data_IF_061213731915
#
_entry.id   IF_061213731915
#
_cell.length_a   1.000
_cell.length_b   1.000
_cell.length_c   1.000
_cell.angle_alpha   90.00
_cell.angle_beta   90.00
_cell.angle_gamma   90.00
#
_symmetry.space_group_name_H-M   'P 1'
#
loop_
_entity.id
_entity.type
_entity.pdbx_description
1 polymer ?
#
# COMPACT_ATOMS: atom_id res chain seq x y z
N UNK A 1 -4.13 -14.15 15.95
CA UNK A 1 -3.59 -14.77 15.25
C UNK A 1 -4.62 -15.51 13.84
N UNK A 2 -3.92 -16.00 12.75
CA UNK A 2 -4.26 -16.08 11.47
C UNK A 2 -3.30 -15.78 10.56
N UNK A 3 -2.52 -17.49 10.20
CA UNK A 3 -1.24 -17.43 9.09
C UNK A 3 -1.80 -16.70 8.27
N UNK A 4 -0.51 -15.67 8.10
CA UNK A 4 -0.04 -14.82 6.58
C UNK A 4 0.32 -15.67 5.61
N UNK A 5 0.03 -16.61 4.88
CA UNK A 5 0.96 -17.42 3.61
C UNK A 5 1.53 -16.09 2.84
N UNK A 6 2.55 -16.52 2.46
CA UNK A 6 3.86 -16.15 2.02
C UNK A 6 4.13 -16.28 0.69
N UNK A 7 2.84 -17.11 -0.16
CA UNK A 7 3.34 -17.89 -1.36
C UNK A 7 2.93 -17.39 -2.78
N UNK A 8 2.99 -15.76 -3.09
CA UNK A 8 2.46 -15.18 -4.28
C UNK A 8 3.07 -13.56 -4.25
N UNK A 9 4.68 -13.76 -4.80
CA UNK A 9 5.26 -12.40 -5.89
C UNK A 9 5.77 -13.47 -6.86
N UNK A 10 5.56 -12.56 -8.26
CA UNK A 10 6.07 -13.41 -9.49
C UNK A 10 7.51 -12.76 -9.62
N UNK A 11 8.49 -13.84 -10.62
CA UNK A 11 9.92 -13.53 -10.71
C UNK A 11 11.17 -14.14 -9.53
N UNK A 12 12.04 -14.66 -10.05
CA UNK A 12 13.14 -15.18 -9.24
C UNK A 12 14.33 -14.01 -9.28
N UNK A 13 14.97 -13.62 -8.50
CA UNK A 13 15.85 -13.10 -8.45
C UNK A 13 16.91 -13.34 -7.73
N UNK A 14 17.66 -13.48 -7.61
CA UNK A 14 19.10 -14.04 -6.61
C UNK A 14 19.39 -13.73 -5.72
N UNK A 15 18.59 -14.26 -4.43
CA UNK A 15 18.44 -13.92 -3.18
C UNK A 15 19.53 -14.81 -2.35
N UNK A 16 19.89 -13.81 -1.61
CA UNK A 16 20.66 -14.34 -0.06
C UNK A 16 19.05 -14.34 0.67
N UNK A 17 18.72 -15.26 1.02
CA UNK A 17 17.93 -15.14 1.99
C UNK A 17 18.53 -15.00 3.81
N UNK A 18 18.47 -14.46 4.40
CA UNK A 18 19.23 -15.16 5.59
C UNK A 18 18.57 -15.32 6.42
N UNK A 19 17.51 -16.54 6.75
CA UNK A 19 17.23 -17.34 7.91
C UNK A 19 15.91 -16.97 7.84
N UNK A 20 15.74 -18.57 8.02
CA UNK A 20 13.93 -18.94 8.18
C UNK A 20 14.34 -20.20 9.34
N UNK A 21 14.01 -20.22 10.48
CA UNK A 21 14.59 -20.77 11.83
C UNK A 21 12.94 -22.24 11.48
N UNK A 22 13.34 -22.91 10.87
CA UNK A 22 13.24 -24.56 11.05
C UNK A 22 13.40 -25.66 10.10
N UNK A 23 14.58 -27.12 10.45
CA UNK A 23 14.78 -28.03 9.98
C UNK A 23 15.41 -28.32 8.38
N UNK A 24 16.51 -28.71 8.79
CA UNK A 24 17.86 -29.42 8.02
C UNK A 24 18.65 -29.33 7.23
N UNK A 25 20.06 -30.01 7.57
CA UNK A 25 21.54 -29.98 7.01
C UNK A 25 21.36 -30.04 5.79
N UNK A 26 22.46 -29.09 4.74
CA UNK A 26 23.96 -28.67 5.09
C UNK A 26 23.85 -27.92 4.04
N UNK A 27 24.72 -26.55 3.77
CA UNK A 27 25.95 -26.33 4.34
C UNK A 27 26.07 -25.02 5.43
N UNK A 28 26.75 -25.10 6.17
CA UNK A 28 27.27 -24.22 7.08
C UNK A 28 27.14 -22.78 6.43
N UNK A 29 26.46 -21.59 6.71
CA UNK A 29 26.30 -20.40 7.82
C UNK A 29 25.93 -20.70 8.62
N UNK A 30 26.67 -20.99 10.19
CA UNK A 30 25.33 -21.12 11.33
C UNK A 30 25.22 -20.11 11.83
N UNK A 31 24.08 -20.33 12.13
CA UNK A 31 23.00 -19.56 13.17
C UNK A 31 23.94 -17.79 13.92
N UNK A 32 22.70 -17.11 13.03
CA UNK A 32 22.48 -15.43 13.54
C UNK A 32 21.64 -15.78 15.00
N UNK A 33 20.78 -16.45 15.56
CA UNK A 33 19.68 -16.48 16.72
C UNK A 33 20.49 -15.95 17.72
N UNK A 34 21.81 -15.71 17.85
CA UNK A 34 22.34 -15.41 19.12
C UNK A 34 23.62 -14.42 19.08
N UNK A 35 23.04 -13.70 17.93
CA UNK A 35 23.92 -11.95 17.76
C UNK A 35 23.15 -11.08 18.79
N UNK A 36 23.94 -11.17 19.86
CA UNK A 36 24.28 -10.10 20.79
C UNK A 36 25.16 -9.33 20.30
N UNK A 37 25.04 -8.10 19.45
CA UNK A 37 25.77 -7.20 18.40
C UNK A 37 26.36 -6.51 19.33
N UNK A 38 27.46 -6.97 20.50
CA UNK A 38 28.48 -5.84 20.55
C UNK A 38 28.82 -5.03 19.86
N UNK A 39 28.99 -3.29 20.51
CA UNK A 39 30.03 -2.67 19.31
C UNK A 39 31.42 -3.43 19.05
N UNK A 40 31.94 -4.34 19.55
CA UNK A 40 33.31 -4.51 19.30
C UNK A 40 33.07 -6.19 18.90
N UNK A 41 32.54 -6.40 18.21
CA UNK A 41 32.75 -7.57 16.87
C UNK A 41 32.80 -7.25 15.70
N UNK A 42 33.66 -7.68 15.45
CA UNK A 42 34.07 -7.90 13.55
C UNK A 42 33.09 -7.77 12.48
N UNK A 43 32.29 -7.81 12.95
CA UNK A 43 31.09 -8.35 12.11
C UNK A 43 30.82 -7.99 10.14
N UNK A 44 31.41 -6.66 10.55
CA UNK A 44 31.61 -5.36 9.21
C UNK A 44 32.53 -5.96 8.24
N UNK A 45 33.24 -6.87 8.55
CA UNK A 45 34.27 -7.41 7.03
C UNK A 45 32.94 -8.02 6.15
N UNK A 46 32.42 -9.19 6.22
CA UNK A 46 31.53 -9.68 5.36
C UNK A 46 30.82 -8.66 4.48
N UNK A 47 29.88 -7.66 4.56
CA UNK A 47 28.72 -6.83 5.27
C UNK A 47 28.94 -6.29 3.70
N UNK A 48 30.71 -5.76 3.52
CA UNK A 48 30.98 -4.63 2.52
C UNK A 48 30.28 -4.79 1.17
N UNK A 49 29.94 -6.27 0.21
CA UNK A 49 29.44 -6.83 -0.85
C UNK A 49 28.04 -6.75 -0.86
N UNK A 50 27.10 -6.76 0.89
CA UNK A 50 25.72 -6.74 0.83
C UNK A 50 25.04 -5.94 0.01
N UNK A 51 24.86 -6.33 -1.41
CA UNK A 51 23.28 -5.55 -1.85
C UNK A 51 22.04 -5.98 -1.40
N UNK A 52 21.61 -6.11 -0.97
CA UNK A 52 20.22 -6.46 -0.49
C UNK A 52 20.35 -7.41 1.23
N UNK A 53 19.19 -6.91 1.99
CA UNK A 53 19.27 -7.25 3.19
C UNK A 53 18.45 -7.45 3.95
N UNK A 54 17.46 -8.68 4.59
CA UNK A 54 16.11 -8.98 4.83
C UNK A 54 16.53 -9.39 6.23
N UNK A 55 15.42 -8.63 7.16
CA UNK A 55 15.70 -9.10 8.64
C UNK A 55 14.10 -9.46 8.91
N UNK A 56 13.84 -11.11 9.35
CA UNK A 56 12.66 -11.30 9.49
C UNK A 56 12.43 -11.73 10.77
N UNK A 57 11.01 -11.37 11.83
CA UNK A 57 11.47 -11.39 13.06
C UNK A 57 13.03 -11.63 14.02
N UNK A 58 13.30 -10.68 13.61
CA UNK A 58 14.37 -10.55 14.62
C UNK A 58 14.38 -8.91 15.64
N UNK A 59 15.51 -9.60 16.93
CA UNK A 59 15.28 -8.60 18.13
C UNK A 59 16.38 -7.38 17.81
N UNK A 60 16.08 -6.21 16.99
CA UNK A 60 16.91 -5.53 16.40
C UNK A 60 16.68 -3.70 17.54
N UNK A 61 17.59 -2.85 17.59
CA UNK A 61 17.43 -1.45 18.03
C UNK A 61 17.73 -0.76 16.81
N UNK A 62 17.30 0.72 16.67
CA UNK A 62 17.55 1.37 15.89
C UNK A 62 19.00 1.81 15.31
N UNK A 63 19.83 1.70 16.22
CA UNK A 63 21.23 2.05 16.70
C UNK A 63 22.10 0.86 15.42
N UNK A 64 21.27 -0.23 15.82
CA UNK A 64 22.14 -1.55 15.05
C UNK A 64 22.18 -1.14 13.36
N UNK A 65 20.30 -0.97 13.16
CA UNK A 65 20.17 -0.63 11.96
C UNK A 65 21.25 0.38 11.17
N UNK A 66 21.32 1.63 11.95
CA UNK A 66 22.09 2.66 11.66
C UNK A 66 23.67 2.21 11.54
N UNK A 67 24.19 1.66 12.05
CA UNK A 67 25.80 0.90 12.22
C UNK A 67 25.45 0.03 10.62
N UNK A 68 24.67 -0.67 10.60
CA UNK A 68 24.28 -1.65 9.23
C UNK A 68 24.46 -0.93 8.44
N UNK A 69 23.52 0.09 7.89
CA UNK A 69 23.94 1.31 6.66
C UNK A 69 24.94 1.89 6.29
N UNK A 70 25.76 1.92 7.84
CA UNK A 70 27.30 2.65 7.51
C UNK A 70 28.47 1.81 6.88
N UNK A 71 28.22 0.35 7.81
CA UNK A 71 29.24 -0.51 6.96
C UNK A 71 28.33 -1.01 6.12
N UNK A 72 27.47 -0.96 5.05
CA UNK A 72 27.66 -2.02 4.09
C UNK A 72 26.78 -0.68 2.86
N UNK A 73 28.21 -0.27 2.20
CA UNK A 73 28.53 0.78 1.09
C UNK A 73 27.55 0.50 0.06
N UNK A 74 27.48 -0.71 -0.42
CA UNK A 74 26.60 -0.70 -1.81
C UNK A 74 24.89 -1.55 -1.63
N UNK A 75 24.70 -1.37 -0.29
CA UNK A 75 23.46 -1.77 0.20
C UNK A 75 22.27 -1.19 -0.70
N UNK A 76 21.73 -1.80 -1.90
CA UNK A 76 20.44 -1.01 -2.09
C UNK A 76 18.99 -1.41 -1.74
N UNK A 77 18.63 -2.83 -0.67
CA UNK A 77 17.60 -3.30 -0.21
C UNK A 77 17.81 -3.19 0.81
N UNK A 78 16.64 -3.02 1.65
CA UNK A 78 16.95 -3.35 2.82
C UNK A 78 15.41 -3.54 3.29
N UNK A 79 14.99 -4.66 4.20
CA UNK A 79 13.52 -5.30 4.27
C UNK A 79 13.35 -5.17 5.67
N UNK A 80 13.07 -4.80 6.81
CA UNK A 80 12.45 -5.28 8.29
C UNK A 80 11.28 -5.45 8.37
N UNK A 81 11.12 -6.95 8.64
CA UNK A 81 9.97 -7.58 9.26
C UNK A 81 9.77 -8.17 10.69
N UNK A 82 8.88 -7.74 11.39
CA UNK A 82 8.63 -8.12 12.47
C UNK A 82 9.95 -8.03 13.48
N UNK A 83 10.37 -7.18 13.14
CA UNK A 83 11.87 -5.91 13.73
C UNK A 83 11.27 -6.26 15.57
N UNK A 84 11.25 -6.74 15.84
CA UNK A 84 10.90 -6.56 17.59
C UNK A 84 11.94 -6.08 18.55
N UNK A 85 11.45 -4.98 19.49
CA UNK A 85 12.24 -4.34 20.10
C UNK A 85 12.67 -2.62 19.27
N UNK A 86 12.05 -2.79 18.07
CA UNK A 86 12.68 -1.83 17.18
C UNK A 86 11.79 -0.45 17.53
N UNK A 87 11.93 0.77 18.59
CA UNK A 87 11.29 1.40 18.56
C UNK A 87 11.46 2.73 18.01
N UNK A 88 12.56 2.93 16.95
CA UNK A 88 12.85 4.34 16.22
C UNK A 88 14.27 3.97 15.36
N UNK A 89 13.07 4.27 13.96
CA UNK A 89 14.10 3.84 12.69
C UNK A 89 14.84 5.60 12.23
N UNK A 90 15.91 5.86 11.82
CA UNK A 90 16.86 6.94 11.12
C UNK A 90 17.22 6.54 10.31
N UNK A 91 16.81 6.54 9.22
CA UNK A 91 17.57 6.96 7.67
C UNK A 91 18.35 8.02 7.30
N UNK A 92 19.39 7.90 7.07
CA UNK A 92 19.77 9.54 6.26
C UNK A 92 21.35 9.57 5.75
N UNK A 93 21.43 9.63 4.83
CA UNK A 93 22.65 10.19 4.19
C UNK A 93 22.25 9.74 2.94
N UNK A 94 23.00 11.01 1.68
CA UNK A 94 23.00 10.79 0.45
C UNK A 94 24.07 9.99 -0.46
N UNK A 95 25.25 9.33 0.41
CA UNK A 95 26.21 8.49 0.20
C UNK A 95 25.83 6.89 0.61
N UNK A 96 24.26 6.79 0.74
CA UNK A 96 24.06 5.56 1.11
C UNK A 96 23.39 5.03 -0.04
N UNK A 97 23.67 3.67 -0.61
CA UNK A 97 22.98 3.65 -1.86
C UNK A 97 21.86 2.97 -2.02
N UNK A 98 21.28 3.00 -0.78
CA UNK A 98 19.74 2.50 -0.34
C UNK A 98 18.51 2.83 -1.25
N UNK A 99 18.31 2.20 -2.65
CA UNK A 99 17.12 2.69 -3.04
C UNK A 99 15.76 2.41 -2.83
N UNK A 100 15.93 1.05 -2.00
CA UNK A 100 14.64 0.23 -1.90
C UNK A 100 14.80 0.37 -0.06
N UNK A 101 13.46 0.67 0.70
CA UNK A 101 13.43 0.19 2.14
C UNK A 101 11.78 -0.27 2.26
N UNK A 102 11.67 -1.12 2.84
CA UNK A 102 10.21 -2.41 3.31
C UNK A 102 10.31 -2.05 5.05
N UNK A 103 9.17 -1.67 5.70
CA UNK A 103 9.73 -2.00 6.91
C UNK A 103 7.82 -2.69 7.07
N UNK A 104 7.75 -3.36 8.27
CA UNK A 104 6.51 -4.11 7.72
C UNK A 104 6.10 -4.86 8.91
N UNK A 105 4.80 -4.55 9.76
CA UNK A 105 4.65 -4.87 11.27
C UNK A 105 5.78 -5.26 12.47
N UNK A 106 5.89 -3.92 12.55
CA UNK A 106 7.13 -3.86 13.74
C UNK A 106 6.51 -3.22 14.61
N UNK A 107 5.66 -4.46 15.28
CA UNK A 107 4.99 -3.45 16.47
C UNK A 107 5.30 -2.62 17.67
N UNK A 108 6.28 -2.30 17.71
CA UNK A 108 6.78 -1.30 18.78
C UNK A 108 7.53 -0.01 18.46
N UNK A 109 7.37 -0.11 16.92
CA UNK A 109 7.88 1.14 16.33
C UNK A 109 6.88 2.55 16.33
N UNK A 110 7.53 2.99 17.25
CA UNK A 110 6.93 4.94 17.07
C UNK A 110 7.33 5.30 16.45
N UNK A 111 8.30 6.07 15.99
CA UNK A 111 8.78 7.06 15.02
C UNK A 111 9.42 6.05 13.75
N UNK A 112 9.50 6.97 12.29
CA UNK A 112 10.41 6.63 11.42
C UNK A 112 10.48 8.03 10.90
N UNK A 113 11.51 8.24 10.52
CA UNK A 113 12.39 9.24 9.81
C UNK A 113 13.54 9.41 8.70
N UNK A 114 13.02 9.16 7.50
CA UNK A 114 13.65 9.16 6.53
C UNK A 114 13.96 10.42 5.72
N UNK A 115 15.09 11.08 5.49
CA UNK A 115 15.57 12.53 4.87
C UNK A 115 17.10 12.64 4.86
N UNK A 116 17.09 13.26 3.63
CA UNK A 116 17.93 13.22 2.87
C UNK A 116 19.09 11.99 2.37
N UNK A 117 18.06 11.32 1.75
CA UNK A 117 18.40 10.13 1.17
C UNK A 117 18.09 10.00 -0.36
N UNK A 118 18.69 9.23 -1.48
CA UNK A 118 18.40 9.02 -2.84
C UNK A 118 17.25 7.61 -2.96
N UNK A 119 16.87 7.66 -1.61
CA UNK A 119 15.86 6.60 -1.66
C UNK A 119 14.68 6.60 -2.95
N UNK A 120 14.30 5.47 -3.64
CA UNK A 120 13.38 5.55 -4.07
C UNK A 120 11.91 4.80 -4.31
N UNK A 121 11.77 4.01 -3.96
CA UNK A 121 10.44 3.08 -3.11
C UNK A 121 10.83 2.99 -1.50
N UNK A 122 9.68 3.25 -0.95
CA UNK A 122 9.61 3.13 0.37
C UNK A 122 7.94 2.14 0.48
N UNK A 123 7.98 0.84 0.98
CA UNK A 123 7.24 0.23 2.33
C UNK A 123 6.94 0.39 3.14
N UNK A 124 5.58 0.86 4.12
CA UNK A 124 5.50 0.72 4.92
C UNK A 124 4.00 0.33 6.00
N UNK A 125 4.37 -0.81 6.71
CA UNK A 125 2.97 -1.45 7.30
C UNK A 125 3.17 -1.56 8.62
N UNK A 126 2.52 -0.55 9.10
CA UNK A 126 2.80 -0.39 10.80
C UNK A 126 1.84 0.54 11.40
N UNK A 127 0.98 -0.07 12.62
CA UNK A 127 0.02 0.78 13.77
C UNK A 127 0.47 1.66 14.65
N UNK A 128 -0.04 2.71 14.34
CA UNK A 128 0.22 4.04 15.23
C UNK A 128 1.54 4.67 15.35
N UNK A 129 2.26 4.33 14.28
CA UNK A 129 3.57 5.01 14.33
C UNK A 129 3.85 6.58 13.22
N UNK A 130 4.75 7.62 14.25
CA UNK A 130 4.86 8.21 13.39
C UNK A 130 5.99 8.68 12.45
N UNK A 131 5.11 8.59 10.89
CA UNK A 131 6.29 8.83 9.60
C UNK A 131 6.50 10.15 9.09
N UNK A 132 7.71 10.25 8.97
CA UNK A 132 8.60 11.55 8.49
C UNK A 132 8.94 11.93 7.49
N UNK A 133 9.04 12.07 6.09
CA UNK A 133 9.73 11.75 5.15
C UNK A 133 10.07 12.92 4.31
N UNK A 134 11.30 13.24 4.39
CA UNK A 134 11.64 14.64 3.59
C UNK A 134 13.07 14.93 2.91
N UNK A 135 13.34 15.51 1.87
CA UNK A 135 14.37 15.86 1.56
C UNK A 135 14.65 14.41 0.75
N UNK A 136 13.80 14.02 -0.14
CA UNK A 136 14.01 12.57 -0.92
C UNK A 136 13.65 13.39 -2.40
N UNK A 137 14.77 13.51 -3.20
CA UNK A 137 14.72 13.91 -4.60
C UNK A 137 14.48 13.04 -5.28
N UNK A 138 14.60 12.02 -4.89
CA UNK A 138 14.59 10.58 -5.96
C UNK A 138 13.31 9.63 -5.82
N UNK A 139 12.54 9.58 -4.49
CA UNK A 139 11.59 8.96 -4.02
C UNK A 139 10.51 8.84 -5.06
N UNK A 140 9.99 8.11 -5.79
CA UNK A 140 9.30 7.85 -6.57
C UNK A 140 7.79 7.13 -5.94
N UNK A 141 8.02 6.26 -5.83
CA UNK A 141 7.35 5.24 -5.04
C UNK A 141 6.90 5.14 -3.28
N UNK A 142 5.72 5.38 -2.78
CA UNK A 142 5.49 5.42 -1.56
C UNK A 142 4.16 4.28 -1.21
N UNK A 143 4.25 3.11 -0.61
CA UNK A 143 3.34 2.14 -0.64
C UNK A 143 2.63 1.78 1.49
N UNK A 144 2.04 2.22 1.88
CA UNK A 144 1.35 2.57 3.35
C UNK A 144 -0.03 1.39 3.04
N UNK A 145 0.61 0.99 4.20
CA UNK A 145 -0.12 -0.19 4.89
C UNK A 145 -0.56 -0.08 6.30
N UNK A 146 -2.03 -0.34 6.41
CA UNK A 146 -2.35 -0.81 8.00
C UNK A 146 -3.12 0.49 8.64
N UNK A 147 -3.56 0.05 10.01
CA UNK A 147 -4.89 0.65 10.40
C UNK A 147 -3.93 2.46 11.09
N UNK A 148 -3.59 3.06 9.89
CA UNK A 148 -3.13 4.41 10.34
C UNK A 148 -4.26 5.37 10.66
N UNK A 149 -4.64 5.80 12.22
CA UNK A 149 -5.71 6.72 12.51
C UNK A 149 -5.17 8.03 11.11
N UNK A 150 -6.00 7.71 10.30
CA UNK A 150 -6.10 8.88 9.44
C UNK A 150 -5.14 9.24 8.43
N UNK A 151 -5.50 8.03 7.18
CA UNK A 151 -4.30 8.44 6.29
C UNK A 151 -4.33 9.65 5.73
N UNK A 152 -5.27 10.30 6.34
CA UNK A 152 -4.95 11.94 5.57
C UNK A 152 -3.68 12.76 7.07
N UNK A 153 -3.04 12.00 8.05
CA UNK A 153 -2.22 12.57 8.65
C UNK A 153 -0.66 12.48 7.97
N UNK A 154 -0.64 11.53 7.00
CA UNK A 154 0.60 11.01 5.71
C UNK A 154 0.65 12.15 4.85
N UNK A 155 -0.85 12.23 4.55
CA UNK A 155 -0.82 12.99 3.24
C UNK A 155 -0.74 14.25 4.27
N UNK A 156 -1.32 15.12 4.78
CA UNK A 156 -1.29 16.51 5.62
C UNK A 156 0.08 17.07 5.61
N UNK A 157 1.13 16.07 6.06
CA UNK A 157 2.08 16.66 6.77
C UNK A 157 3.89 16.56 5.79
N UNK A 158 3.01 15.45 4.83
CA UNK A 158 4.95 15.29 4.68
C UNK A 158 4.76 14.52 3.18
N UNK A 159 3.73 14.16 2.55
CA UNK A 159 3.89 13.70 1.21
C UNK A 159 3.71 14.64 -0.25
N UNK A 160 2.89 15.95 -0.11
CA UNK A 160 2.51 16.87 -0.93
C UNK A 160 4.08 17.54 -1.45
N UNK A 161 5.00 17.40 -0.12
CA UNK A 161 6.47 18.03 -0.51
C UNK A 161 7.68 17.31 -0.69
N UNK A 162 7.45 15.93 -2.22
CA UNK A 162 7.97 15.43 -2.57
C UNK A 162 7.63 15.86 -3.83
N UNK A 163 9.16 16.20 -4.82
CA UNK A 163 8.64 16.52 -5.50
C UNK A 163 8.60 15.60 -6.98
N UNK A 164 9.02 14.13 -6.52
CA UNK A 164 9.02 13.09 -7.78
C UNK A 164 8.07 11.59 -7.21
N UNK A 165 7.06 12.35 -6.28
CA UNK A 165 6.42 10.99 -5.92
C UNK A 165 5.28 10.74 -6.83
N UNK A 166 5.41 9.37 -7.58
CA UNK A 166 4.42 9.31 -9.25
C UNK A 166 3.28 8.47 -8.64
N UNK A 167 3.77 6.95 -7.61
CA UNK A 167 3.00 5.89 -7.32
C UNK A 167 2.41 6.06 -5.77
N UNK A 168 1.70 6.49 -5.28
CA UNK A 168 1.01 6.25 -4.07
C UNK A 168 0.14 4.75 -3.80
N UNK A 169 0.73 4.05 -3.27
CA UNK A 169 -0.34 2.86 -2.85
C UNK A 169 -0.87 3.00 -1.07
N UNK A 170 -1.99 3.11 -0.88
CA UNK A 170 -2.60 3.29 0.59
C UNK A 170 -4.12 2.18 1.11
N UNK A 171 -3.28 1.17 1.79
CA UNK A 171 -4.18 0.18 2.27
C UNK A 171 -4.80 0.73 3.55
N UNK A 172 -5.90 0.50 3.68
CA UNK A 172 -6.56 1.00 5.36
C UNK A 172 -7.83 -0.11 5.39
N UNK A 173 -8.41 0.17 6.60
CA UNK A 173 -10.05 -0.17 7.22
C UNK A 173 -10.80 1.20 6.72
N UNK A 174 -11.81 1.26 6.34
CA UNK A 174 -12.82 2.03 5.88
C UNK A 174 -13.75 2.18 7.20
N UNK A 175 -14.00 2.99 7.76
CA UNK A 175 -14.91 2.96 9.19
C UNK A 175 -16.43 4.12 8.36
N UNK A 176 -17.36 3.62 7.96
CA UNK A 176 -18.04 4.84 7.53
C UNK A 176 -18.70 5.99 8.20
N UNK A 177 -18.26 5.68 9.64
CA UNK A 177 -18.18 6.78 11.17
C UNK A 177 -17.25 7.27 11.01
N UNK A 178 -16.36 7.18 10.57
CA UNK A 178 -15.06 8.08 10.48
C UNK A 178 -15.20 9.18 9.55
N UNK A 179 -15.05 10.55 9.83
CA UNK A 179 -15.26 11.63 9.24
C UNK A 179 -13.99 12.05 8.39
N UNK A 180 -13.95 11.61 7.15
CA UNK A 180 -12.81 11.74 6.22
C UNK A 180 -12.53 13.19 6.27
N UNK A 181 -11.32 14.31 6.10
CA UNK A 181 -11.43 15.25 6.61
C UNK A 181 -11.71 15.81 5.37
N UNK A 182 -12.27 17.20 5.10
CA UNK A 182 -12.82 18.00 3.81
C UNK A 182 -12.20 18.05 3.53
N UNK A 183 -10.85 18.66 3.60
CA UNK A 183 -9.28 18.90 2.69
C UNK A 183 -7.75 18.34 2.96
N UNK A 184 -7.89 17.74 1.74
CA UNK A 184 -6.08 16.86 1.83
C UNK A 184 -5.01 18.41 1.07
N UNK A 185 -3.79 18.40 1.58
CA UNK A 185 -2.90 19.05 0.69
C UNK A 185 -2.79 18.70 -0.64
N UNK A 186 -2.64 19.14 -1.98
CA UNK A 186 -2.29 18.42 -3.41
C UNK A 186 -1.23 17.83 -3.79
N UNK A 187 -0.88 16.75 -3.82
CA UNK A 187 -0.21 15.53 -4.40
C UNK A 187 0.18 15.85 -5.77
N UNK A 188 0.52 16.97 -6.31
CA UNK A 188 1.08 17.46 -7.38
C UNK A 188 1.65 16.39 -8.66
N UNK A 189 2.60 15.71 -7.82
CA UNK A 189 3.17 14.95 -8.55
C UNK A 189 2.78 13.49 -8.16
N UNK A 190 1.77 12.82 -7.83
CA UNK A 190 1.22 12.26 -7.97
C UNK A 190 0.19 11.87 -9.45
N UNK A 191 1.28 10.40 -10.03
CA UNK A 191 -0.04 10.60 -11.13
C UNK A 191 -0.82 9.11 -11.42
N UNK A 192 -0.27 7.78 -10.42
CA UNK A 192 -1.02 6.69 -9.74
C UNK A 192 -1.78 6.54 -8.57
N UNK A 193 -2.45 6.26 -8.33
CA UNK A 193 -2.75 5.82 -6.97
C UNK A 193 -3.44 4.61 -6.85
N UNK A 194 -3.61 3.99 -5.65
CA UNK A 194 -4.01 2.38 -5.46
C UNK A 194 -4.81 2.72 -4.14
N UNK A 195 -5.82 2.84 -4.06
CA UNK A 195 -6.54 2.27 -3.01
C UNK A 195 -6.95 1.35 -2.33
N UNK A 196 -6.35 0.67 -1.58
CA UNK A 196 -6.96 -0.77 -0.94
C UNK A 196 -7.65 -0.62 0.43
N UNK A 197 -9.06 -1.04 0.58
CA UNK A 197 -10.30 -0.62 1.49
C UNK A 197 -10.65 -1.71 1.81
N UNK A 198 -10.45 -2.34 3.77
CA UNK A 198 -10.84 -3.41 3.97
C UNK A 198 -12.37 -2.95 4.51
N UNK A 199 -12.88 -3.68 4.58
CA UNK A 199 -14.34 -3.40 5.47
C UNK A 199 -15.51 -2.03 5.14
N UNK A 200 -15.85 -1.97 3.98
CA UNK A 200 -17.04 -1.23 3.55
C UNK A 200 -18.05 -1.60 3.84
N UNK A 201 -18.57 -2.98 3.68
CA UNK A 201 -19.68 -3.43 3.34
C UNK A 201 -20.26 -2.82 2.46
N UNK A 202 -22.12 -2.06 2.67
CA UNK A 202 -22.93 -1.32 1.68
C UNK A 202 -22.19 0.00 2.36
N UNK A 203 -21.33 0.52 3.20
CA UNK A 203 -20.67 2.09 3.11
C UNK A 203 -20.99 2.90 1.84
N UNK A 204 -21.32 4.01 1.78
CA UNK A 204 -20.80 4.76 0.63
C UNK A 204 -19.52 5.01 0.57
N UNK A 205 -19.32 4.82 -0.80
CA UNK A 205 -17.81 5.07 -1.23
C UNK A 205 -16.93 6.34 -1.71
N UNK A 206 -18.31 7.01 -1.90
CA UNK A 206 -18.01 8.60 -2.39
C UNK A 206 -16.91 9.66 -1.53
N UNK A 207 -17.23 9.63 -0.10
CA UNK A 207 -16.11 9.68 0.52
C UNK A 207 -14.43 9.38 0.00
N UNK A 208 -14.35 8.69 -0.10
CA UNK A 208 -12.86 8.24 -1.14
C UNK A 208 -12.63 9.19 -2.14
N UNK A 209 -13.23 10.41 -2.85
CA UNK A 209 -13.63 11.09 -3.26
C UNK A 209 -12.43 12.09 -3.20
N UNK A 210 -12.38 12.64 -1.66
CA UNK A 210 -11.55 13.75 -1.08
C UNK A 210 -10.11 13.18 -1.73
N UNK A 211 -9.20 11.60 -1.00
CA UNK A 211 -8.45 11.49 -1.75
C UNK A 211 -7.96 11.46 -3.21
N UNK A 212 -8.75 11.26 -3.96
CA UNK A 212 -8.85 11.55 -5.85
C UNK A 212 -8.67 12.75 -5.72
N UNK A 213 -9.38 13.69 -5.16
CA UNK A 213 -8.94 14.84 -5.13
C UNK A 213 -7.94 15.85 -5.00
N UNK A 214 -7.38 14.88 -3.87
CA UNK A 214 -6.02 15.41 -3.58
C UNK A 214 -5.10 15.31 -4.44
N UNK A 215 -5.20 14.69 -5.69
CA UNK A 215 -4.02 14.09 -6.43
C UNK A 215 -4.38 14.72 -8.10
N UNK A 216 -4.32 16.06 -8.14
CA UNK A 216 -5.04 16.70 -9.15
C UNK A 216 -4.47 16.37 -10.90
N UNK A 217 -2.88 15.70 -10.85
CA UNK A 217 -2.39 15.14 -12.08
C UNK A 217 -2.35 13.85 -12.33
N UNK A 218 -3.56 13.08 -11.51
CA UNK A 218 -3.97 11.77 -11.77
C UNK A 218 -4.44 11.10 -12.98
N UNK A 219 -3.24 10.28 -13.44
CA UNK A 219 -3.69 9.38 -14.52
C UNK A 219 -4.31 8.11 -14.56
N UNK A 220 -3.67 7.29 -13.58
CA UNK A 220 -4.20 5.89 -13.20
C UNK A 220 -4.70 5.80 -11.67
N UNK A 221 -6.22 5.38 -11.93
CA UNK A 221 -6.78 4.88 -10.29
C UNK A 221 -6.61 3.56 -10.78
N UNK A 222 -6.75 2.88 -8.89
CA UNK A 222 -6.87 1.23 -8.60
C UNK A 222 -7.46 1.69 -7.44
N UNK A 223 -8.73 1.30 -7.27
CA UNK A 223 -9.75 0.90 -6.76
C UNK A 223 -9.72 -0.87 -6.19
N UNK A 224 -9.18 -1.43 -4.83
CA UNK A 224 -9.39 -2.65 -4.58
C UNK A 224 -10.45 -2.65 -3.20
N UNK A 225 -11.50 -3.36 -3.26
CA UNK A 225 -12.38 -3.26 -1.69
C UNK A 225 -12.55 -4.64 -1.23
N UNK A 226 -11.95 -5.23 0.13
CA UNK A 226 -11.81 -6.38 0.55
C UNK A 226 -12.73 -6.15 1.71
N UNK A 227 -13.68 -7.18 1.28
CA UNK A 227 -15.11 -7.38 2.51
C UNK A 227 -14.00 -8.70 3.21
N UNK A 228 -13.80 -8.35 4.65
CA UNK A 228 -13.52 -9.45 5.35
C UNK A 228 -14.70 -10.37 5.73
N UNK A 229 -14.32 -11.90 5.47
CA UNK A 229 -14.61 -13.03 5.60
C UNK A 229 -16.21 -12.69 7.01
N UNK A 230 -15.31 -12.08 8.36
CA UNK A 230 -16.32 -12.27 9.50
C UNK A 230 -16.92 -10.87 9.67
N UNK A 231 -17.34 -10.01 8.65
CA UNK A 231 -18.16 -8.87 8.91
C UNK A 231 -19.39 -9.46 8.00
N UNK A 232 -20.43 -8.77 8.73
CA UNK A 232 -21.88 -9.15 8.64
C UNK A 232 -22.26 -8.23 7.27
N UNK A 233 -22.48 -8.96 6.18
CA UNK A 233 -23.08 -7.75 5.20
C UNK A 233 -24.63 -7.26 5.46
N UNK A 234 -24.20 -6.15 6.11
CA UNK A 234 -25.26 -5.10 6.35
C UNK A 234 -26.31 -5.16 4.68
N UNK A 235 -27.85 -4.97 4.97
CA UNK A 235 -28.87 -4.65 4.54
C UNK A 235 -28.37 -3.49 3.23
N UNK A 236 -28.89 -3.88 1.86
CA UNK A 236 -28.99 -3.23 0.91
C UNK A 236 -29.20 -1.87 0.98
N UNK A 237 -28.21 -0.75 1.21
CA UNK A 237 -28.86 0.58 0.87
C UNK A 237 -29.66 0.72 0.15
N UNK A 238 -30.33 2.17 -0.35
CA UNK A 238 -30.69 3.05 -1.65
C UNK A 238 -29.79 3.78 -2.13
N UNK A 239 -29.90 3.49 -3.14
CA UNK A 239 -28.84 3.84 -4.39
C UNK A 239 -29.21 5.86 -3.82
N UNK A 240 -28.05 6.49 -3.27
CA UNK A 240 -27.97 7.72 -3.12
C UNK A 240 -27.67 8.67 -4.46
N UNK A 241 -28.64 9.38 -4.96
CA UNK A 241 -28.54 10.44 -6.10
C UNK A 241 -27.15 11.14 -5.85
N UNK A 242 -26.31 10.46 -6.92
CA UNK A 242 -24.65 10.86 -7.08
C UNK A 242 -24.81 12.77 -8.07
N UNK A 243 -25.23 13.75 -6.85
CA UNK A 243 -24.89 15.14 -7.32
C UNK A 243 -23.81 15.11 -8.55
N UNK A 244 -23.98 15.21 -10.08
CA UNK A 244 -22.87 15.56 -10.91
C UNK A 244 -21.62 16.17 -10.64
N UNK A 245 -20.67 15.86 -9.95
CA UNK A 245 -19.58 16.25 -9.43
C UNK A 245 -18.81 17.23 -10.91
N UNK A 246 -18.86 18.42 -10.33
CA UNK A 246 -17.61 19.67 -11.25
C UNK A 246 -16.88 18.27 -11.64
N UNK A 247 -16.48 18.79 -13.48
CA UNK A 247 -15.27 18.12 -14.18
C UNK A 247 -13.86 18.58 -13.36
N UNK A 248 -13.31 17.55 -12.38
CA UNK A 248 -12.46 17.67 -11.54
C UNK A 248 -11.35 16.94 -11.90
N UNK A 249 -11.34 16.17 -13.02
CA UNK A 249 -10.17 15.06 -13.12
C UNK A 249 -10.01 14.96 -14.76
N UNK A 250 -8.42 16.09 -15.43
CA UNK A 250 -8.51 16.41 -16.40
C UNK A 250 -7.53 15.45 -16.93
N UNK A 251 -6.68 14.71 -15.85
CA UNK A 251 -5.46 13.81 -16.30
C UNK A 251 -5.65 12.23 -16.40
N UNK A 252 -7.04 12.06 -15.58
CA UNK A 252 -7.32 10.89 -14.95
C UNK A 252 -8.09 10.03 -16.35
N UNK A 253 -7.35 9.51 -16.92
CA UNK A 253 -7.37 8.43 -18.49
C UNK A 253 -7.96 6.55 -17.88
N UNK A 254 -7.40 6.26 -16.89
CA UNK A 254 -7.47 4.60 -16.83
C UNK A 254 -7.95 4.69 -15.16
N UNK A 255 -9.22 3.86 -14.83
CA UNK A 255 -9.39 3.51 -13.61
C UNK A 255 -9.47 1.79 -13.68
N UNK A 256 -9.24 1.09 -12.45
CA UNK A 256 -9.58 -0.03 -12.56
C UNK A 256 -10.45 -0.30 -11.08
N UNK A 257 -11.14 -1.05 -10.72
CA UNK A 257 -11.91 -1.36 -9.56
C UNK A 257 -11.70 -3.01 -9.27
N UNK A 258 -11.15 -3.16 -8.49
CA UNK A 258 -11.15 -4.73 -8.30
C UNK A 258 -12.25 -5.36 -6.89
N UNK A 259 -12.94 -6.02 -6.81
CA UNK A 259 -13.77 -6.94 -6.28
C UNK A 259 -14.99 -6.46 -6.22
N UNK A 260 -15.63 -6.31 -7.58
CA UNK A 260 -16.52 -5.47 -7.83
C UNK A 260 -17.81 -6.65 -7.20
N UNK A 261 -18.29 -6.21 -6.11
CA UNK A 261 -19.92 -7.24 -5.99
C UNK A 261 -21.08 -6.70 -7.14
N UNK A 262 -21.26 -5.28 -7.38
CA UNK A 262 -22.16 -4.78 -7.99
C UNK A 262 -23.33 -4.00 -7.31
N UNK A 263 -22.82 -3.65 -5.61
CA UNK A 263 -23.30 -3.20 -5.00
C UNK A 263 -23.64 -1.51 -5.29
N UNK A 264 -24.75 -1.13 -4.48
CA UNK A 264 -25.41 0.70 -5.06
C UNK A 264 -24.19 1.18 -4.39
N UNK A 265 -23.83 1.58 -3.64
CA UNK A 265 -22.21 1.74 -3.27
C UNK A 265 -20.90 1.91 -4.41
N UNK A 266 -21.04 0.73 -5.45
CA UNK A 266 -20.03 0.33 -6.08
C UNK A 266 -20.40 0.89 -7.35
N UNK A 267 -21.62 1.11 -7.62
CA UNK A 267 -22.03 1.80 -8.71
C UNK A 267 -22.04 3.36 -8.49
N UNK A 268 -22.33 4.00 -7.67
CA UNK A 268 -22.39 5.33 -7.19
C UNK A 268 -21.17 5.81 -7.72
N UNK A 269 -19.78 4.93 -6.90
CA UNK A 269 -18.21 5.55 -7.14
C UNK A 269 -18.03 5.75 -8.43
N UNK A 270 -18.48 4.48 -9.04
CA UNK A 270 -18.07 4.49 -10.74
C UNK A 270 -18.50 5.08 -11.92
N UNK A 271 -20.14 5.83 -11.51
CA UNK A 271 -20.72 6.79 -11.75
C UNK A 271 -19.91 7.88 -11.65
N UNK A 272 -19.61 8.31 -10.34
CA UNK A 272 -18.83 9.64 -10.23
C UNK A 272 -17.74 9.60 -10.69
N UNK A 273 -16.74 8.95 -10.99
CA UNK A 273 -15.91 8.92 -11.87
C UNK A 273 -15.34 8.90 -12.91
N UNK A 274 -17.23 8.16 -13.34
CA UNK A 274 -17.08 8.44 -14.82
C UNK A 274 -17.43 10.06 -15.38
N UNK A 275 -17.83 10.67 -14.70
CA UNK A 275 -18.86 11.99 -14.55
C UNK A 275 -17.52 12.86 -14.09
N UNK A 276 -17.08 13.11 -12.99
CA UNK A 276 -15.88 13.78 -12.92
C UNK A 276 -14.75 13.47 -13.37
N UNK A 277 -14.52 12.48 -14.58
CA UNK A 277 -13.17 12.12 -15.14
C UNK A 277 -13.56 12.57 -16.46
N UNK A 278 -12.84 14.11 -17.48
CA UNK A 278 -13.05 13.70 -18.40
C UNK A 278 -12.75 13.37 -19.77
N UNK A 279 -11.25 13.06 -19.27
CA UNK A 279 -10.34 12.67 -20.10
C UNK A 279 -9.78 10.85 -19.50
N UNK A 280 -11.31 10.48 -19.39
CA UNK A 280 -10.89 8.76 -19.35
C UNK A 280 -10.91 8.25 -20.37
N UNK A 281 -10.55 6.96 -20.56
CA UNK A 281 -10.24 6.46 -22.01
C UNK A 281 -10.59 4.91 -21.66
N UNK A 282 -10.26 4.47 -20.29
CA UNK A 282 -10.55 3.25 -19.96
C UNK A 282 -10.93 3.15 -18.78
N UNK A 283 -12.16 2.13 -17.78
CA UNK A 283 -12.38 1.95 -17.58
C UNK A 283 -12.28 0.04 -17.35
N UNK A 284 -11.82 -0.37 -16.35
CA UNK A 284 -11.76 -2.33 -15.84
C UNK A 284 -12.24 -2.29 -14.41
N UNK A 285 -13.55 -3.51 -14.61
CA UNK A 285 -14.36 -3.73 -13.65
C UNK A 285 -13.86 -5.50 -13.41
N UNK A 286 -12.91 -5.53 -12.39
CA UNK A 286 -12.53 -7.01 -12.28
C UNK A 286 -13.78 -7.44 -10.87
N UNK A 287 -14.77 -8.39 -11.22
CA UNK A 287 -15.71 -8.81 -10.71
C UNK A 287 -15.25 -10.00 -9.65
N UNK A 288 -16.05 -9.44 -8.33
CA UNK A 288 -15.33 -10.89 -7.27
C UNK A 288 -16.35 -12.11 -7.65
N UNK A 289 -15.77 -13.15 -8.33
CA UNK A 289 -16.07 -14.76 -8.67
C UNK A 289 -16.67 -15.39 -7.60
N UNK A 290 -16.10 -15.15 -6.38
CA UNK A 290 -15.67 -16.08 -5.03
C UNK A 290 -16.34 -15.19 -3.52
N UNK A 291 -16.96 -16.48 -3.22
CA UNK A 291 -17.62 -15.77 -1.37
C UNK A 291 -17.30 -17.16 -0.64
N UNK A 292 -16.18 -16.64 0.36
CA UNK A 292 -16.32 -17.74 1.28
C UNK A 292 -17.45 -17.60 2.31
N UNK A 293 -18.36 -18.99 2.42
CA UNK A 293 -19.50 -19.37 2.61
C UNK A 293 -19.46 -21.00 3.41
N UNK A 294 -19.45 -20.69 5.08
CA UNK A 294 -19.61 -21.66 5.97
C UNK A 294 -18.15 -22.76 5.73
N UNK A 295 -16.99 -21.83 5.59
CA UNK A 295 -15.89 -22.82 5.21
C UNK A 295 -15.33 -23.14 4.13
N UNK A 296 -16.06 -22.67 2.65
CA UNK A 296 -15.64 -23.31 1.65
C UNK A 296 -16.27 -22.27 0.84
N UNK A 297 -15.33 -21.94 -0.42
CA UNK A 297 -15.12 -20.56 -1.62
C UNK A 297 -16.49 -21.63 -2.14
N UNK A 298 -17.26 -20.77 -2.53
CA UNK A 298 -18.07 -20.91 -3.56
C UNK A 298 -18.40 -19.88 -5.02
N UNK A 299 -18.68 -20.57 -6.12
CA UNK A 299 -18.48 -19.02 -7.08
C UNK A 299 -20.20 -18.89 -7.52
N UNK A 300 -19.57 -16.93 -7.49
CA UNK A 300 -20.79 -16.18 -7.65
C UNK A 300 -21.19 -15.81 -8.97
N UNK A 301 -21.85 -16.20 -9.59
CA UNK A 301 -21.96 -15.51 -11.14
C UNK A 301 -22.73 -13.83 -11.16
N UNK A 302 -23.32 -13.78 -9.88
CA UNK A 302 -24.67 -12.76 -9.69
C UNK A 302 -23.64 -11.65 -9.52
N UNK A 303 -22.41 -10.96 -9.36
CA UNK A 303 -21.39 -9.92 -9.36
C UNK A 303 -21.28 -9.37 -11.13
N UNK A 304 -21.05 -10.62 -11.66
CA UNK A 304 -20.75 -10.06 -13.01
C UNK A 304 -21.99 -9.90 -13.87
N UNK A 305 -22.80 -10.55 -13.38
CA UNK A 305 -24.49 -10.05 -14.58
C UNK A 305 -24.65 -9.06 -14.05
N UNK A 306 -24.70 -8.40 -12.86
CA UNK A 306 -25.08 -7.04 -12.01
C UNK A 306 -24.56 -6.42 -12.20
N UNK A 307 -22.60 -5.72 -12.74
CA UNK A 307 -21.76 -5.34 -13.39
C UNK A 307 -22.11 -4.65 -14.99
N UNK A 308 -22.06 -6.31 -15.54
CA UNK A 308 -23.01 -6.19 -16.60
C UNK A 308 -24.22 -5.19 -17.25
N UNK A 309 -25.46 -5.55 -16.22
CA UNK A 309 -26.60 -5.15 -16.37
C UNK A 309 -26.41 -3.44 -16.04
N UNK A 310 -25.73 -3.17 -14.81
CA UNK A 310 -25.74 -2.15 -14.56
C UNK A 310 -24.81 -0.71 -15.26
N UNK A 311 -23.44 -1.46 -15.88
CA UNK A 311 -22.31 -0.75 -17.02
C UNK A 311 -22.25 -1.22 -18.42
N UNK A 312 -22.98 -1.94 -19.02
CA UNK A 312 -23.11 -2.40 -20.56
C UNK A 312 -24.10 -1.60 -20.88
N UNK A 313 -23.62 -0.74 -22.34
CA UNK A 313 -24.38 -0.03 -22.61
C UNK A 313 -24.90 1.61 -22.06
N UNK A 314 -24.47 1.62 -20.21
CA UNK A 314 -24.70 2.86 -20.12
C UNK A 314 -23.47 3.61 -19.92
N UNK A 315 -21.85 3.10 -20.27
CA UNK A 315 -20.89 3.96 -20.13
C UNK A 315 -20.66 4.52 -21.50
N UNK A 316 -20.50 5.60 -21.44
CA UNK A 316 -20.31 6.83 -22.66
C UNK A 316 -19.08 5.81 -23.60
N UNK A 317 -19.56 5.92 -24.93
CA UNK A 317 -18.95 5.03 -25.82
C UNK A 317 -17.43 5.35 -26.25
N UNK A 318 -16.96 6.57 -25.89
CA UNK A 318 -15.35 6.93 -25.88
C UNK A 318 -14.65 6.11 -24.61
N UNK A 319 -15.23 5.42 -23.60
CA UNK A 319 -14.12 5.23 -22.57
C UNK A 319 -14.37 3.50 -22.95
N UNK A 320 -13.48 2.70 -23.25
CA UNK A 320 -13.21 1.86 -23.70
C UNK A 320 -13.13 0.47 -21.61
N UNK A 321 -14.55 0.16 -22.05
CA UNK A 321 -15.16 -0.67 -20.62
C UNK A 321 -14.75 -2.05 -20.95
N UNK A 322 -14.01 -3.11 -19.87
CA UNK A 322 -13.82 -4.41 -19.58
C UNK A 322 -14.38 -4.91 -18.17
N UNK A 323 -14.88 -5.72 -18.20
CA UNK A 323 -15.75 -6.46 -17.34
C UNK A 323 -15.14 -7.80 -17.25
N UNK A 324 -14.28 -8.55 -16.07
CA UNK A 324 -13.52 -9.43 -16.25
C UNK A 324 -14.29 -10.39 -14.91
#
# INVERSE_FOLDING_TARGET
>A
MSDCDPSHLPYPLGHETLLDTNAGCSQRASSLSNFGLNPSSSWHIGLRYLEELTLYRVTVKGELIKQLLANCPILERLILVFARTLNRLRVSGQSLKLKYLRIGCCDDLKRVKIYNTNLVSFTFEAVKTRLRLYKLPQLSEVSITGCIWEPVDVMRSQLSRLPCLHILNLKFFYSPNENLPIQLPKLTSVKQLKLTVDGSADASLLPLAVMIKACPYLQSFVLELIDPWWMPRKQRRELKRVVRPLPLHRYLKKVEFYNYYGRHSHLELVTYLIASAIALEKLVVNTCDKEYVSGEWKKLEEPRERALQQLKGKVPLKIALAIN
#
